data_IF_339871358971
#
_entry.id   IF_339871358971
#
_cell.length_a   1.000
_cell.length_b   1.000
_cell.length_c   1.000
_cell.angle_alpha   90.00
_cell.angle_beta   90.00
_cell.angle_gamma   90.00
#
_symmetry.space_group_name_H-M   'P 1'
#
loop_
_entity.id
_entity.type
_entity.pdbx_description
1 polymer ?
#
# COMPACT_ATOMS: atom_id res chain seq x y z
N UNK A 1 7.63 5.25 -4.93
CA UNK A 1 6.85 5.84 -6.33
C UNK A 1 5.84 4.76 -6.21
N UNK A 2 4.91 5.39 -5.68
CA UNK A 2 3.30 4.34 -5.89
C UNK A 2 3.08 5.01 -7.15
N UNK A 3 2.38 3.78 -8.23
CA UNK A 3 1.27 4.22 -9.79
C UNK A 3 0.14 4.30 -9.06
N UNK A 4 -0.72 5.28 -9.52
CA UNK A 4 -1.42 5.89 -9.17
C UNK A 4 -2.30 5.71 -10.66
N UNK A 5 -3.49 5.10 -10.62
CA UNK A 5 -4.67 5.48 -12.01
C UNK A 5 -5.63 6.70 -11.75
N UNK A 6 -6.00 7.46 -12.25
CA UNK A 6 -6.73 7.89 -12.55
C UNK A 6 -7.65 7.97 -13.40
N UNK A 7 -8.83 7.90 -13.56
CA UNK A 7 -10.03 7.52 -14.57
C UNK A 7 -11.06 8.91 -14.60
N UNK A 8 -10.98 9.50 -15.74
CA UNK A 8 -11.44 10.74 -16.33
C UNK A 8 -12.93 10.37 -16.87
N UNK A 9 -13.64 11.10 -16.72
CA UNK A 9 -15.11 11.62 -17.18
C UNK A 9 -15.55 11.34 -18.72
N UNK A 10 -14.55 12.14 -18.74
CA UNK A 10 -14.43 12.35 -20.55
C UNK A 10 -12.83 12.23 -21.09
N UNK A 11 -12.58 12.13 -22.53
CA UNK A 11 -11.45 11.75 -23.16
C UNK A 11 -10.96 13.03 -23.24
N UNK A 12 -9.24 13.34 -23.26
CA UNK A 12 -8.86 14.47 -23.38
C UNK A 12 -8.49 14.38 -25.20
N UNK A 13 -8.53 15.11 -25.49
CA UNK A 13 -7.90 15.44 -27.19
C UNK A 13 -6.69 15.62 -27.39
N UNK A 14 -6.08 16.68 -26.05
CA UNK A 14 -4.62 16.97 -25.88
C UNK A 14 -4.27 16.20 -24.21
N UNK A 15 -3.36 15.59 -23.77
CA UNK A 15 -2.93 15.31 -23.09
C UNK A 15 -1.42 16.10 -22.26
N UNK A 16 -0.89 16.77 -23.16
CA UNK A 16 0.18 17.65 -23.00
C UNK A 16 0.35 18.43 -21.69
N UNK A 17 1.02 18.86 -20.97
CA UNK A 17 1.51 19.69 -19.67
C UNK A 17 0.13 18.97 -18.31
N UNK A 18 0.17 17.70 -18.51
CA UNK A 18 -1.11 17.12 -17.69
C UNK A 18 -0.27 17.04 -16.72
N UNK A 19 -0.82 17.68 -14.84
CA UNK A 19 -0.08 17.25 -13.47
C UNK A 19 -0.43 17.09 -12.88
N UNK A 20 -0.11 15.94 -12.02
CA UNK A 20 -0.83 15.17 -10.89
C UNK A 20 -0.54 16.08 -9.31
N UNK A 21 -0.55 16.37 -8.99
CA UNK A 21 -0.70 17.46 -7.52
C UNK A 21 -1.09 16.63 -6.27
N UNK A 22 -0.06 16.09 -5.49
CA UNK A 22 -0.37 15.66 -4.00
C UNK A 22 -0.15 16.47 -3.26
N UNK A 23 -0.76 17.20 -2.88
CA UNK A 23 -0.85 18.39 -1.95
C UNK A 23 0.31 19.20 -2.64
N UNK A 24 1.04 19.61 -1.70
CA UNK A 24 2.57 20.36 -2.31
C UNK A 24 3.49 19.76 -3.77
N UNK A 25 3.48 18.41 -3.61
CA UNK A 25 4.27 17.76 -4.44
C UNK A 25 3.67 17.50 -5.75
N UNK A 26 4.16 17.41 -6.87
CA UNK A 26 3.90 17.59 -7.97
C UNK A 26 4.69 16.33 -8.69
N UNK A 27 3.61 15.82 -9.74
CA UNK A 27 4.46 14.61 -10.52
C UNK A 27 3.75 15.10 -11.88
N UNK A 28 4.26 14.54 -13.25
CA UNK A 28 4.01 14.35 -14.50
C UNK A 28 3.23 13.57 -14.43
N UNK A 29 1.61 13.33 -15.53
CA UNK A 29 1.30 12.60 -15.20
C UNK A 29 1.30 11.31 -17.51
N UNK A 30 0.91 10.75 -17.15
CA UNK A 30 1.86 9.77 -18.70
C UNK A 30 0.04 9.22 -18.69
N UNK A 31 -0.36 9.31 -20.28
CA UNK A 31 -1.50 8.62 -20.78
C UNK A 31 -1.28 7.18 -20.57
N UNK A 32 -2.25 6.66 -20.54
CA UNK A 32 -2.61 5.14 -20.69
C UNK A 32 -3.37 4.63 -21.80
N UNK A 33 -4.59 5.21 -21.39
CA UNK A 33 -5.59 5.04 -22.47
C UNK A 33 -6.79 6.38 -22.82
N UNK A 34 -7.41 6.93 -24.00
CA UNK A 34 -8.10 7.97 -23.88
C UNK A 34 -8.84 8.30 -22.72
N UNK A 35 -8.98 8.00 -21.67
CA UNK A 35 -9.48 8.28 -20.50
C UNK A 35 -8.89 8.24 -18.99
N UNK A 36 -8.07 7.67 -19.26
CA UNK A 36 -7.15 7.13 -17.94
C UNK A 36 -5.28 7.59 -18.39
N UNK A 37 -5.11 8.24 -17.10
CA UNK A 37 -4.06 8.07 -16.97
C UNK A 37 -2.95 8.02 -16.07
N UNK A 38 -2.11 7.73 -15.83
CA UNK A 38 -0.89 7.25 -14.49
C UNK A 38 0.03 8.51 -14.46
N UNK A 39 -0.03 8.46 -12.51
CA UNK A 39 0.76 9.23 -12.15
C UNK A 39 1.51 8.35 -11.15
N UNK A 40 3.17 8.86 -10.87
CA UNK A 40 3.53 8.32 -9.76
C UNK A 40 3.78 9.22 -8.59
N UNK A 41 3.29 8.70 -7.27
CA UNK A 41 3.21 9.21 -6.17
C UNK A 41 4.88 9.52 -5.89
N UNK A 42 5.01 11.02 -5.56
CA UNK A 42 6.63 11.08 -5.08
C UNK A 42 6.89 10.70 -4.24
N UNK A 43 8.16 9.93 -3.28
CA UNK A 43 8.13 9.20 -2.24
C UNK A 43 8.21 9.82 -1.20
N UNK A 44 7.88 9.85 0.28
CA UNK A 44 7.78 10.34 1.41
C UNK A 44 8.31 9.48 2.40
N UNK A 45 9.32 10.25 3.84
CA UNK A 45 9.11 9.67 4.94
C UNK A 45 8.24 10.05 5.93
N UNK A 46 7.24 10.50 6.04
CA UNK A 46 6.20 10.96 7.20
C UNK A 46 5.20 10.36 6.42
N UNK A 47 4.08 9.71 7.75
CA UNK A 47 2.84 9.10 7.21
C UNK A 47 1.85 10.57 7.57
N UNK A 48 0.87 10.73 6.22
CA UNK A 48 -0.15 12.05 6.26
C UNK A 48 -1.16 11.97 5.04
N UNK A 49 -2.20 12.61 5.35
CA UNK A 49 -3.33 12.24 3.72
C UNK A 49 -2.90 13.86 3.33
N UNK A 50 -3.16 13.58 1.82
CA UNK A 50 -3.46 14.81 0.66
C UNK A 50 -4.28 14.73 0.23
N UNK A 51 -5.07 15.73 -0.56
CA UNK A 51 -5.57 16.16 -1.87
C UNK A 51 -4.90 15.72 -2.93
N UNK A 52 -5.13 14.89 -4.09
CA UNK A 52 -4.51 14.61 -4.90
C UNK A 52 -5.19 15.18 -6.58
N UNK A 53 -5.05 16.33 -6.89
CA UNK A 53 -5.80 16.97 -7.81
C UNK A 53 -4.80 16.91 -9.28
N UNK A 54 -5.97 16.87 -10.44
CA UNK A 54 -5.19 17.24 -11.55
C UNK A 54 -5.20 18.50 -12.10
N UNK A 55 -4.17 19.11 -12.62
CA UNK A 55 -3.96 20.31 -13.33
C UNK A 55 -3.64 20.21 -15.04
N UNK A 56 -4.19 20.98 -15.92
CA UNK A 56 -3.56 21.01 -17.19
C UNK A 56 -3.68 22.58 -17.72
N UNK A 57 -1.98 22.80 -18.10
CA UNK A 57 -1.52 24.61 -18.10
C UNK A 57 -1.74 25.32 -16.99
N UNK A 58 -1.27 25.12 -15.94
CA UNK A 58 -1.85 25.89 -14.73
C UNK A 58 -3.00 25.92 -14.39
N UNK A 59 -4.09 25.24 -14.86
CA UNK A 59 -5.66 25.12 -14.39
C UNK A 59 -5.77 23.88 -14.09
N UNK A 60 -6.40 23.90 -12.40
CA UNK A 60 -7.04 22.91 -12.01
C UNK A 60 -8.18 22.30 -12.42
N UNK A 61 -8.19 20.77 -12.97
CA UNK A 61 -9.54 20.13 -13.25
C UNK A 61 -10.20 19.92 -11.86
N UNK A 62 -11.71 19.33 -12.37
CA UNK A 62 -12.39 19.78 -11.09
C UNK A 62 -12.29 18.22 -10.77
N UNK A 63 -12.29 18.01 -9.27
CA UNK A 63 -12.24 16.60 -8.82
C UNK A 63 -11.12 17.20 -8.32
N UNK A 64 -11.23 15.55 -6.95
CA UNK A 64 -10.08 15.83 -6.22
C UNK A 64 -10.21 14.03 -5.57
N UNK A 65 -9.02 13.42 -5.04
CA UNK A 65 -9.16 12.32 -4.31
C UNK A 65 -8.12 12.34 -3.27
N UNK A 66 -8.54 11.36 -2.15
CA UNK A 66 -7.25 11.43 -0.98
C UNK A 66 -6.58 10.63 -0.99
N UNK A 67 -5.28 10.64 -0.91
CA UNK A 67 -4.30 10.14 -1.05
C UNK A 67 -3.50 9.99 0.39
N UNK A 68 -3.11 8.70 0.66
CA UNK A 68 -2.02 8.66 2.00
C UNK A 68 -0.79 8.52 1.84
N UNK A 69 -0.28 8.81 2.42
CA UNK A 69 0.98 8.19 2.47
C UNK A 69 1.37 7.42 4.05
N UNK A 70 1.39 6.77 3.58
CA UNK A 70 1.82 5.20 4.79
C UNK A 70 3.12 4.77 4.70
N UNK A 71 3.84 4.59 5.74
CA UNK A 71 5.34 4.25 5.84
C UNK A 71 5.12 2.49 5.69
N UNK A 72 5.89 2.07 5.06
CA UNK A 72 6.27 0.78 4.67
C UNK A 72 6.58 0.08 6.58
N UNK A 73 5.76 -0.93 6.12
CA UNK A 73 5.56 -1.79 7.55
C UNK A 73 6.89 -2.45 7.67
N UNK A 74 7.90 -2.40 8.85
CA UNK A 74 9.02 -2.71 8.97
C UNK A 74 8.89 -4.14 10.31
N UNK A 75 9.09 -5.50 9.55
CA UNK A 75 9.26 -6.33 10.81
C UNK A 75 10.87 -6.32 11.65
N UNK A 76 10.72 -6.89 12.84
CA UNK A 76 11.64 -7.03 13.30
C UNK A 76 11.83 -8.57 13.99
N UNK A 77 10.82 -9.80 13.84
CA UNK A 77 10.95 -10.57 14.19
C UNK A 77 9.52 -11.11 14.64
N UNK A 78 9.17 -12.41 14.76
CA UNK A 78 8.43 -13.63 14.90
C UNK A 78 8.56 -14.40 16.13
N UNK A 79 7.60 -14.52 17.16
CA UNK A 79 7.51 -15.50 18.25
C UNK A 79 6.52 -16.18 18.41
N UNK A 80 6.46 -17.40 18.87
CA UNK A 80 7.19 -18.24 18.54
C UNK A 80 7.57 -18.36 17.00
N UNK A 81 9.09 -18.63 16.67
CA UNK A 81 9.59 -18.66 15.46
C UNK A 81 9.47 -20.43 14.98
N UNK A 82 8.52 -21.19 15.20
CA UNK A 82 7.98 -22.18 14.73
C UNK A 82 6.39 -22.72 15.41
N UNK A 83 5.94 -23.54 14.42
CA UNK A 83 4.35 -24.17 14.59
C UNK A 83 4.79 -25.32 14.51
N UNK A 84 3.51 -26.35 15.06
CA UNK A 84 3.37 -27.49 14.08
C UNK A 84 3.12 -28.14 13.32
N UNK A 85 3.45 -28.63 12.50
CA UNK A 85 2.11 -28.77 11.16
C UNK A 85 1.10 -29.23 10.65
N UNK A 86 0.08 -28.85 11.91
CA UNK A 86 -1.02 -28.87 12.50
C UNK A 86 -1.70 -27.68 12.13
N UNK A 87 -0.80 -26.84 12.59
CA UNK A 87 -0.93 -25.47 12.30
C UNK A 87 -1.76 -24.48 13.39
N UNK A 88 -2.52 -23.84 13.68
CA UNK A 88 -3.28 -23.18 15.16
C UNK A 88 -2.19 -22.65 16.00
N UNK A 89 -1.35 -22.52 15.63
CA UNK A 89 -0.02 -22.31 16.71
C UNK A 89 -0.26 -20.47 16.28
N UNK A 90 -0.83 -19.85 17.54
CA UNK A 90 -0.21 -18.29 17.72
C UNK A 90 1.23 -17.62 18.17
N UNK A 91 1.16 -16.91 16.72
CA UNK A 91 2.56 -16.26 16.48
C UNK A 91 2.65 -15.07 16.79
N UNK A 92 3.35 -14.16 17.43
CA UNK A 92 3.69 -12.98 17.39
C UNK A 92 4.61 -12.22 16.61
N UNK A 93 4.07 -11.24 15.86
CA UNK A 93 4.65 -10.65 14.70
C UNK A 93 5.34 -9.09 14.79
N UNK A 94 6.25 -8.71 15.82
CA UNK A 94 6.67 -7.23 16.39
C UNK A 94 7.89 -6.54 14.63
N UNK A 95 7.03 -5.54 15.20
CA UNK A 95 7.55 -4.26 13.84
C UNK A 95 7.83 -3.37 13.98
N UNK A 96 7.32 -2.12 13.45
CA UNK A 96 6.55 -0.55 13.54
C UNK A 96 6.31 -0.67 12.15
N UNK A 97 4.73 0.63 11.84
CA UNK A 97 3.96 1.09 10.87
C UNK A 97 2.84 -0.26 10.37
N UNK A 98 2.85 -0.99 11.30
CA UNK A 98 1.57 -1.91 10.78
C UNK A 98 0.20 -1.05 10.48
N UNK A 99 -0.35 -1.41 9.85
CA UNK A 99 -1.75 -0.69 8.90
C UNK A 99 -2.62 -1.69 9.07
N UNK A 100 -3.75 -1.66 9.20
CA UNK A 100 -5.28 -2.58 8.63
C UNK A 100 -5.52 -2.34 7.30
N UNK A 101 -5.26 -1.17 6.91
CA UNK A 101 -5.99 -1.47 5.52
C UNK A 101 -5.37 -2.03 4.56
N UNK A 102 -4.30 -2.37 4.41
CA UNK A 102 -3.53 -3.33 3.11
C UNK A 102 -2.09 -3.87 3.70
N UNK A 103 -1.90 -4.91 4.27
CA UNK A 103 -0.79 -5.57 4.76
C UNK A 103 -1.11 -6.47 4.39
N UNK A 104 -0.22 -7.39 4.06
CA UNK A 104 -0.14 -8.95 3.63
C UNK A 104 1.12 -9.43 4.50
N UNK A 105 1.19 -10.84 4.82
CA UNK A 105 2.60 -10.97 5.56
C UNK A 105 2.53 -12.83 4.69
N UNK A 106 3.64 -12.71 4.37
CA UNK A 106 4.04 -14.27 3.22
C UNK A 106 4.61 -15.21 4.99
N UNK A 107 3.90 -15.86 5.39
CA UNK A 107 4.20 -17.56 6.05
C UNK A 107 4.82 -18.54 4.93
N UNK A 108 5.82 -18.82 4.68
CA UNK A 108 6.47 -19.74 3.96
C UNK A 108 5.76 -19.73 2.35
N UNK A 109 4.85 -20.39 2.45
CA UNK A 109 4.13 -20.31 0.87
C UNK A 109 2.99 -19.86 0.74
N UNK A 110 2.24 -19.32 2.40
CA UNK A 110 1.30 -18.71 2.81
C UNK A 110 1.39 -17.66 3.13
N UNK A 111 0.15 -16.73 2.10
CA UNK A 111 0.20 -15.19 1.81
C UNK A 111 -1.30 -15.22 2.58
N UNK A 112 -0.89 -14.09 4.10
CA UNK A 112 -1.94 -13.71 4.49
C UNK A 112 -2.29 -12.57 4.56
N UNK A 113 -3.59 -12.16 4.15
CA UNK A 113 -4.08 -10.51 3.59
C UNK A 113 -4.28 -10.24 4.97
N UNK A 114 -5.27 -8.58 4.90
CA UNK A 114 -5.29 -7.55 6.11
C UNK A 114 -5.96 -8.41 6.86
N UNK A 115 -7.48 -9.01 6.69
CA UNK A 115 -8.31 -9.55 7.47
C UNK A 115 -8.02 -10.96 8.16
N UNK A 116 -7.32 -11.83 7.54
CA UNK A 116 -6.41 -12.78 8.58
C UNK A 116 -5.45 -12.72 9.43
N UNK A 117 -5.00 -11.08 9.70
CA UNK A 117 -4.20 -11.10 10.69
C UNK A 117 -5.07 -9.85 12.14
N UNK A 118 -4.47 -10.26 13.20
CA UNK A 118 -4.86 -9.75 14.60
C UNK A 118 -4.43 -8.61 14.67
N UNK A 119 -4.36 -7.46 14.13
CA UNK A 119 -3.77 -5.86 15.04
C UNK A 119 -3.67 -5.64 16.37
N UNK A 120 -3.14 -6.11 17.19
CA UNK A 120 -2.93 -5.29 18.25
C UNK A 120 -2.36 -3.72 18.60
N UNK A 121 -1.16 -3.93 18.03
CA UNK A 121 -1.14 -2.60 17.97
C UNK A 121 -0.03 -1.72 16.76
N UNK A 122 0.30 -0.79 16.23
CA UNK A 122 0.80 -0.23 15.19
C UNK A 122 2.49 -1.09 15.02
N UNK A 123 2.82 -1.62 16.37
CA UNK A 123 4.04 -2.75 16.50
C UNK A 123 4.15 -4.18 16.69
N UNK A 124 2.79 -4.39 17.30
CA UNK A 124 2.28 -5.72 17.26
C UNK A 124 1.34 -6.63 16.02
N UNK A 125 1.36 -7.30 15.74
CA UNK A 125 0.14 -8.55 15.35
C UNK A 125 0.29 -9.83 15.86
N UNK A 126 -0.79 -10.28 15.97
CA UNK A 126 -1.05 -12.04 16.13
C UNK A 126 -1.31 -12.91 14.97
N UNK A 127 -1.06 -13.51 14.85
CA UNK A 127 -1.27 -14.65 13.50
C UNK A 127 -1.63 -16.06 13.74
N UNK A 128 -2.68 -16.39 13.46
CA UNK A 128 -2.87 -17.69 13.49
C UNK A 128 -2.21 -18.66 12.46
N UNK A 129 -1.20 -19.48 12.68
CA UNK A 129 -0.71 -20.11 11.41
C UNK A 129 -1.58 -21.07 10.91
N UNK A 130 -2.02 -21.29 9.63
CA UNK A 130 -2.51 -21.98 9.13
C UNK A 130 -2.26 -23.43 9.27
N UNK A 131 -2.74 -24.18 9.14
CA UNK A 131 -1.99 -25.62 8.19
C UNK A 131 -1.27 -25.73 7.19
N UNK A 132 0.14 -25.50 7.25
CA UNK A 132 1.18 -25.66 6.11
C UNK A 132 1.87 -26.34 6.31
N UNK A 133 2.26 -27.12 5.39
CA UNK A 133 3.76 -28.26 5.55
C UNK A 133 4.27 -27.47 5.58
N UNK A 134 5.37 -27.18 6.47
CA UNK A 134 6.87 -26.80 6.58
C UNK A 134 7.03 -25.76 6.96
N UNK A 135 8.04 -25.33 7.93
CA UNK A 135 9.05 -24.34 8.33
C UNK A 135 8.36 -22.57 8.03
N UNK A 136 8.70 -21.74 9.04
CA UNK A 136 8.04 -20.49 9.44
C UNK A 136 9.34 -19.63 8.58
N UNK A 137 9.11 -18.66 7.19
CA UNK A 137 9.81 -17.88 6.86
C UNK A 137 8.99 -16.81 6.71
N UNK A 138 9.28 -15.69 7.28
CA UNK A 138 8.16 -14.18 6.38
C UNK A 138 9.14 -13.78 5.82
N UNK A 139 8.11 -13.10 4.66
CA UNK A 139 8.72 -12.05 3.85
C UNK A 139 7.68 -11.13 4.09
N UNK A 140 8.04 -9.52 4.03
CA UNK A 140 6.85 -8.91 3.44
C UNK A 140 6.20 -8.21 2.53
N UNK A 141 5.88 -8.27 1.69
CA UNK A 141 5.25 -8.37 0.44
C UNK A 141 4.54 -6.76 0.38
N UNK A 142 5.18 -5.82 -0.80
CA UNK A 142 4.97 -4.71 -0.86
C UNK A 142 3.24 -4.74 -1.64
#
# INVERSE_FOLDING_TARGET
GTKISVQLNSAFEDFNGIQCHFGRLVSEATLVNGSTIECIAPSSHQSFSVDVRLSKNSLYLDGHFKFEYIRAPQIFGIYPSWSTTFGRTIVQVNGRYFTKESMEIALGNTLLNSKSLTFLTSTVIKIVVPSSNGTLGITSLQ
#
